data_IF_553404513274
#
_entry.id   IF_553404513274
#
_cell.length_a   1.000
_cell.length_b   1.000
_cell.length_c   1.000
_cell.angle_alpha   90.00
_cell.angle_beta   90.00
_cell.angle_gamma   90.00
#
_symmetry.space_group_name_H-M   'P 1'
#
loop_
_entity.id
_entity.type
_entity.pdbx_description
1 polymer ?
#
# COMPACT_ATOMS: atom_id res chain seq x y z
N UNK A 1 -18.82 -14.47 -19.70
CA UNK A 1 -18.07 -12.75 -19.29
C UNK A 1 -17.44 -12.34 -20.47
N UNK A 2 -15.87 -12.52 -21.21
CA UNK A 2 -15.31 -12.12 -22.09
C UNK A 2 -16.62 -11.99 -23.92
N UNK A 3 -17.57 -12.71 -23.76
CA UNK A 3 -18.09 -12.27 -25.00
C UNK A 3 -19.55 -11.09 -24.40
N UNK A 4 -19.59 -10.93 -23.63
CA UNK A 4 -20.02 -10.11 -22.76
C UNK A 4 -19.53 -8.09 -23.01
N UNK A 5 -18.27 -8.79 -22.66
CA UNK A 5 -17.52 -7.31 -22.68
C UNK A 5 -17.13 -7.29 -24.28
N UNK A 6 -17.01 -8.07 -25.50
CA UNK A 6 -17.70 -7.48 -26.34
C UNK A 6 -18.29 -6.39 -26.64
N UNK A 7 -19.15 -6.36 -26.09
CA UNK A 7 -20.12 -5.28 -26.50
C UNK A 7 -19.89 -3.52 -25.44
N UNK A 8 -18.74 -3.85 -24.61
CA UNK A 8 -18.01 -2.95 -24.35
C UNK A 8 -18.15 -2.96 -22.88
N UNK A 9 -17.41 -2.28 -22.46
CA UNK A 9 -17.11 -2.20 -20.52
C UNK A 9 -18.23 -2.30 -20.24
N UNK A 10 -18.04 -2.93 -18.41
CA UNK A 10 -19.68 -3.69 -17.61
C UNK A 10 -19.09 -3.48 -16.59
N UNK A 11 -19.91 -2.85 -16.08
CA UNK A 11 -19.68 -2.99 -14.10
C UNK A 11 -20.07 -4.21 -13.59
N UNK A 12 -20.20 -4.69 -12.55
CA UNK A 12 -20.30 -6.26 -11.62
C UNK A 12 -21.61 -7.00 -12.60
N UNK A 13 -22.63 -5.80 -11.94
CA UNK A 13 -24.38 -6.15 -11.79
C UNK A 13 -24.46 -6.07 -13.55
N UNK A 14 -24.46 -5.51 -14.13
CA UNK A 14 -24.62 -5.66 -16.09
C UNK A 14 -23.66 -7.20 -16.33
N UNK A 15 -22.46 -7.54 -16.24
CA UNK A 15 -21.75 -8.60 -16.36
C UNK A 15 -22.56 -9.79 -15.46
N UNK A 16 -23.20 -9.63 -14.21
CA UNK A 16 -23.89 -10.70 -13.55
C UNK A 16 -25.37 -11.16 -14.32
N UNK A 17 -26.16 -10.02 -15.20
CA UNK A 17 -27.37 -10.18 -15.48
C UNK A 17 -26.96 -10.57 -17.16
N UNK A 18 -25.94 -10.07 -17.26
CA UNK A 18 -25.40 -10.54 -19.17
C UNK A 18 -25.49 -12.36 -18.81
N UNK A 19 -24.32 -12.39 -17.65
CA UNK A 19 -23.68 -13.62 -17.97
C UNK A 19 -25.07 -14.57 -17.50
N UNK A 20 -26.11 -14.07 -16.84
CA UNK A 20 -27.49 -15.26 -16.22
C UNK A 20 -27.01 -16.29 -15.73
N UNK A 21 -27.59 -17.49 -15.68
CA UNK A 21 -27.54 -18.78 -15.45
C UNK A 21 -26.61 -19.32 -15.35
N UNK A 22 -25.32 -18.91 -16.19
CA UNK A 22 -24.02 -18.93 -15.81
C UNK A 22 -23.13 -18.79 -14.65
N UNK A 23 -23.96 -17.75 -13.94
CA UNK A 23 -23.49 -17.35 -12.70
C UNK A 23 -24.24 -18.38 -11.42
N UNK A 24 -23.28 -19.02 -10.90
CA UNK A 24 -24.05 -19.52 -9.58
C UNK A 24 -24.36 -19.28 -8.65
N UNK A 25 -25.44 -19.06 -7.86
CA UNK A 25 -25.10 -18.93 -6.44
C UNK A 25 -24.90 -19.89 -5.47
N UNK A 26 -23.26 -19.50 -4.54
CA UNK A 26 -22.68 -20.82 -3.54
C UNK A 26 -23.61 -21.19 -2.48
N UNK A 27 -24.38 -20.30 -2.35
CA UNK A 27 -25.23 -20.84 -0.83
C UNK A 27 -24.87 -19.96 0.28
N UNK A 28 -24.82 -20.95 1.58
CA UNK A 28 -24.27 -20.18 2.91
C UNK A 28 -23.14 -20.44 2.64
N UNK A 29 -22.76 -21.49 2.28
CA UNK A 29 -20.89 -21.79 2.55
C UNK A 29 -20.11 -21.02 1.87
N UNK A 30 -20.40 -20.51 0.27
CA UNK A 30 -19.77 -19.25 -0.07
C UNK A 30 -20.28 -18.13 0.47
N UNK A 31 -20.95 -18.15 1.61
CA UNK A 31 -21.76 -16.94 1.94
C UNK A 31 -20.37 -16.39 2.90
N UNK A 32 -19.96 -17.92 3.72
CA UNK A 32 -19.10 -18.05 4.52
C UNK A 32 -17.69 -17.52 4.29
N UNK A 33 -16.99 -17.63 3.09
CA UNK A 33 -16.12 -17.28 2.57
C UNK A 33 -15.91 -15.89 1.66
N UNK A 34 -16.96 -15.19 1.86
CA UNK A 34 -17.11 -13.85 1.52
C UNK A 34 -17.55 -13.99 -0.35
N UNK A 35 -17.56 -15.07 -0.67
CA UNK A 35 -18.23 -15.73 -2.00
C UNK A 35 -19.53 -16.22 -2.39
N UNK A 36 -20.20 -14.94 -2.75
CA UNK A 36 -22.04 -15.42 -2.95
C UNK A 36 -22.28 -15.92 -4.01
N UNK A 37 -21.07 -15.55 -5.22
CA UNK A 37 -21.45 -16.68 -6.16
C UNK A 37 -20.32 -16.68 -7.20
N UNK A 38 -20.17 -17.49 -8.53
CA UNK A 38 -19.35 -17.92 -8.76
C UNK A 38 -18.54 -17.00 -9.91
N UNK A 39 -18.85 -15.83 -10.22
CA UNK A 39 -18.81 -14.60 -10.65
C UNK A 39 -17.80 -13.56 -10.35
N UNK A 40 -17.29 -13.51 -8.96
CA UNK A 40 -15.47 -12.90 -8.67
C UNK A 40 -14.49 -14.02 -9.08
N UNK A 41 -14.81 -15.49 -8.60
CA UNK A 41 -13.72 -16.22 -9.08
C UNK A 41 -13.81 -16.10 -10.91
N UNK A 42 -14.45 -16.06 -11.60
CA UNK A 42 -14.23 -16.15 -12.75
C UNK A 42 -13.51 -15.16 -13.47
N UNK A 43 -13.78 -13.44 -12.42
CA UNK A 43 -13.10 -12.28 -12.85
C UNK A 43 -12.01 -12.11 -12.27
N UNK A 44 -11.11 -13.59 -11.02
CA UNK A 44 -10.22 -13.00 -10.69
C UNK A 44 -9.19 -13.85 -11.62
N UNK A 45 -9.74 -15.16 -11.91
CA UNK A 45 -8.87 -15.61 -13.02
C UNK A 45 -8.83 -15.11 -14.45
N UNK A 46 -9.62 -14.31 -14.92
CA UNK A 46 -9.66 -13.45 -16.02
C UNK A 46 -8.58 -12.62 -16.04
N UNK A 47 -9.05 -12.12 -14.77
CA UNK A 47 -7.89 -10.21 -14.32
C UNK A 47 -6.55 -10.67 -14.43
N UNK A 48 -6.76 -11.76 -13.85
CA UNK A 48 -4.96 -12.82 -13.61
C UNK A 48 -4.42 -13.36 -14.78
N UNK A 49 -5.29 -13.76 -15.67
CA UNK A 49 -4.46 -13.99 -16.75
C UNK A 49 -4.21 -12.82 -17.92
N UNK A 50 -4.84 -11.73 -17.22
CA UNK A 50 -4.65 -10.63 -18.54
C UNK A 50 -5.66 -10.47 -19.81
N UNK A 51 -6.85 -10.87 -19.42
CA UNK A 51 -7.75 -11.33 -20.37
C UNK A 51 -8.83 -10.22 -20.64
N UNK A 52 -8.90 -9.53 -18.77
CA UNK A 52 -9.78 -7.94 -18.54
C UNK A 52 -9.27 -6.73 -17.77
N UNK A 53 -9.46 -6.42 -17.99
CA UNK A 53 -8.96 -4.94 -16.54
C UNK A 53 -9.71 -4.34 -16.18
N UNK A 54 -10.19 -3.58 -14.99
CA UNK A 54 -10.74 -2.76 -13.99
C UNK A 54 -10.73 -1.47 -14.88
N UNK A 55 -11.44 -0.50 -15.27
CA UNK A 55 -11.29 1.06 -16.08
C UNK A 55 -12.17 1.60 -14.47
N UNK A 56 -11.66 3.21 -14.33
CA UNK A 56 -12.45 3.62 -13.39
C UNK A 56 -14.10 4.29 -13.97
N UNK A 57 -14.74 4.52 -13.43
CA UNK A 57 -16.04 4.66 -13.79
C UNK A 57 -16.03 6.44 -14.03
N UNK A 58 -15.38 7.07 -13.40
CA UNK A 58 -15.58 8.46 -13.57
C UNK A 58 -14.00 9.17 -13.73
N UNK A 59 -13.05 8.28 -14.50
CA UNK A 59 -11.52 8.38 -14.66
C UNK A 59 -10.63 8.66 -13.48
N UNK A 60 -11.69 8.58 -12.52
CA UNK A 60 -10.42 8.51 -10.75
C UNK A 60 -10.06 7.30 -9.94
N UNK A 61 -9.01 7.16 -10.22
CA UNK A 61 -7.99 6.20 -9.46
C UNK A 61 -8.49 5.99 -7.64
N UNK A 62 -8.64 7.04 -7.38
CA UNK A 62 -8.86 7.20 -5.92
C UNK A 62 -10.48 6.46 -5.20
N UNK A 63 -11.50 6.09 -6.30
CA UNK A 63 -12.90 5.36 -6.20
C UNK A 63 -12.48 4.25 -6.49
N UNK A 64 -13.65 3.39 -6.01
CA UNK A 64 -13.88 1.66 -5.87
C UNK A 64 -15.01 1.43 -6.97
N UNK A 65 -15.54 2.64 -8.20
CA UNK A 65 -15.90 2.47 -8.83
C UNK A 65 -15.76 2.13 -10.20
N UNK A 66 -15.94 0.91 -10.74
CA UNK A 66 -15.22 0.35 -11.87
C UNK A 66 -15.88 -0.44 -12.68
N UNK A 67 -15.35 -0.29 -13.96
CA UNK A 67 -15.93 -1.05 -14.85
C UNK A 67 -14.83 -2.24 -15.44
N UNK A 68 -15.30 -3.70 -15.89
CA UNK A 68 -14.09 -4.63 -16.32
C UNK A 68 -14.74 -4.42 -17.54
N UNK A 69 -13.12 -4.22 -18.39
CA UNK A 69 -13.25 -4.33 -19.63
C UNK A 69 -12.29 -5.18 -20.17
N UNK A 70 -12.74 -5.68 -21.46
CA UNK A 70 -11.56 -6.82 -22.40
C UNK A 70 -9.92 -6.17 -22.49
N UNK A 71 -8.92 -6.78 -21.91
CA UNK A 71 -7.57 -6.56 -21.91
C UNK A 71 -6.81 -6.81 -23.16
N UNK A 72 -7.31 -6.02 -24.41
CA UNK A 72 -6.90 -6.14 -26.19
C UNK A 72 -5.82 -5.28 -26.44
N UNK A 73 -4.87 -5.57 -27.05
CA UNK A 73 -4.18 -7.77 -27.00
C UNK A 73 -3.99 -7.38 -25.65
N UNK A 74 -3.81 -8.97 -25.24
CA UNK A 74 -3.71 -9.68 -23.37
C UNK A 74 -2.26 -8.85 -23.19
N UNK A 75 -1.62 -8.32 -22.22
CA UNK A 75 -0.05 -7.98 -22.00
C UNK A 75 0.46 -9.17 -21.75
N UNK A 76 -0.33 -10.01 -21.21
CA UNK A 76 0.63 -12.00 -21.28
C UNK A 76 0.69 -12.27 -22.36
N UNK A 77 0.17 -12.23 -23.33
CA UNK A 77 0.21 -12.85 -24.26
C UNK A 77 1.64 -13.33 -25.08
N UNK A 78 2.04 -12.10 -25.19
CA UNK A 78 3.25 -12.17 -25.54
C UNK A 78 4.79 -13.09 -24.53
N UNK A 79 4.05 -13.13 -23.54
CA UNK A 79 5.07 -13.57 -22.52
C UNK A 79 5.62 -15.09 -22.92
N UNK A 80 7.14 -15.46 -22.46
CA UNK A 80 7.39 -17.04 -22.32
C UNK A 80 7.96 -17.07 -21.33
N UNK A 81 7.93 -16.14 -20.05
CA UNK A 81 8.38 -16.45 -19.02
C UNK A 81 8.05 -17.87 -18.42
N UNK A 82 8.35 -18.89 -18.38
CA UNK A 82 8.05 -19.47 -16.98
C UNK A 82 7.61 -19.55 -15.68
N UNK A 83 6.51 -19.84 -14.70
CA UNK A 83 6.25 -19.22 -13.47
C UNK A 83 7.78 -18.89 -12.79
N UNK A 84 8.55 -19.98 -12.96
CA UNK A 84 10.17 -19.65 -11.82
C UNK A 84 10.71 -18.32 -12.55
N UNK A 85 10.74 -18.20 -13.69
CA UNK A 85 11.32 -16.66 -14.04
C UNK A 85 10.04 -15.39 -14.19
N UNK A 86 9.04 -15.80 -14.39
CA UNK A 86 8.27 -14.57 -13.78
C UNK A 86 8.56 -14.32 -12.19
N UNK A 87 8.24 -15.23 -11.16
CA UNK A 87 9.21 -15.07 -9.60
C UNK A 87 10.10 -14.13 -9.62
N UNK A 88 11.58 -14.76 -10.55
CA UNK A 88 12.89 -14.19 -10.23
C UNK A 88 12.86 -12.62 -10.65
N UNK A 89 11.59 -12.65 -12.04
CA UNK A 89 11.67 -11.11 -12.54
C UNK A 89 10.60 -10.39 -11.54
N UNK A 90 9.92 -10.57 -11.16
CA UNK A 90 8.87 -10.11 -9.54
C UNK A 90 9.93 -9.98 -8.48
N UNK A 91 10.90 -10.89 -8.11
CA UNK A 91 12.26 -10.71 -7.32
C UNK A 91 13.13 -9.39 -7.94
N UNK A 92 13.41 -9.05 -8.86
CA UNK A 92 14.77 -8.19 -9.55
C UNK A 92 13.55 -6.97 -9.44
N UNK A 93 12.05 -6.65 -9.78
CA UNK A 93 11.61 -5.62 -9.65
C UNK A 93 11.56 -4.59 -7.97
N UNK A 94 11.15 -6.01 -7.39
CA UNK A 94 11.27 -5.46 -5.72
C UNK A 94 12.50 -4.80 -5.27
N UNK A 95 13.80 -5.81 -5.76
CA UNK A 95 15.17 -5.56 -5.03
C UNK A 95 15.72 -4.48 -5.82
N UNK A 96 15.49 -4.07 -6.68
CA UNK A 96 15.46 -2.82 -7.39
C UNK A 96 14.96 -1.79 -7.77
N UNK A 97 13.56 -1.58 -6.86
CA UNK A 97 12.76 -0.54 -6.45
C UNK A 97 12.95 -0.14 -5.07
N UNK A 98 13.01 -1.10 -3.98
CA UNK A 98 12.86 -1.15 -2.43
C UNK A 98 14.15 -1.43 -1.88
N UNK A 99 15.15 -2.19 -2.68
CA UNK A 99 16.44 -2.58 -1.92
C UNK A 99 17.26 -1.25 -0.88
N UNK A 100 18.17 -1.84 -0.06
CA UNK A 100 18.46 -3.25 0.57
C UNK A 100 17.12 -3.83 0.89
N UNK A 101 16.80 -4.66 1.18
CA UNK A 101 16.00 -6.02 1.26
C UNK A 101 15.87 -6.87 1.94
N UNK A 102 15.15 -7.72 3.01
CA UNK A 102 15.32 -9.28 3.24
C UNK A 102 14.33 -10.34 2.62
N UNK A 103 14.89 -11.45 2.53
CA UNK A 103 14.31 -12.62 1.90
C UNK A 103 12.80 -12.43 2.29
N UNK A 104 12.36 -12.12 3.56
CA UNK A 104 11.19 -12.07 4.39
C UNK A 104 10.35 -11.21 4.05
N UNK A 105 10.40 -10.28 3.87
CA UNK A 105 10.72 -8.77 3.17
C UNK A 105 9.89 -8.72 1.66
N UNK A 106 10.36 -10.16 0.79
CA UNK A 106 10.21 -10.41 -0.64
C UNK A 106 9.34 -11.48 -0.78
N UNK A 107 9.34 -12.46 0.46
CA UNK A 107 8.52 -13.08 0.27
C UNK A 107 6.67 -12.78 1.19
N UNK A 108 6.59 -11.78 1.61
CA UNK A 108 5.48 -11.10 2.06
C UNK A 108 5.02 -10.30 1.23
N UNK A 109 5.75 -9.95 0.18
CA UNK A 109 5.62 -9.37 -0.90
C UNK A 109 4.99 -9.57 -2.37
N UNK A 110 5.81 -10.61 -1.95
CA UNK A 110 4.86 -11.82 -3.40
C UNK A 110 3.81 -12.53 -3.28
N UNK A 111 3.65 -13.17 -1.60
CA UNK A 111 3.11 -13.98 -1.46
C UNK A 111 3.29 -15.49 -1.65
N UNK A 112 4.87 -15.79 -2.10
CA UNK A 112 5.45 -16.55 -2.15
C UNK A 112 5.67 -17.39 -1.09
N UNK A 113 5.62 -19.22 -1.24
CA UNK A 113 6.25 -19.65 -0.12
C UNK A 113 7.67 -20.04 -0.17
N UNK A 114 8.12 -19.50 1.34
CA UNK A 114 9.27 -19.64 1.76
C UNK A 114 10.48 -20.09 0.44
N UNK A 115 10.49 -21.02 0.35
CA UNK A 115 10.89 -22.10 -0.36
C UNK A 115 11.30 -21.46 -1.99
N UNK A 116 9.59 -21.25 -2.78
CA UNK A 116 9.93 -20.19 -3.82
C UNK A 116 9.86 -18.74 -3.67
N UNK A 117 10.20 -17.98 -2.66
CA UNK A 117 11.13 -17.38 -2.66
C UNK A 117 12.01 -16.63 -2.62
N UNK A 118 12.87 -18.04 -1.75
CA UNK A 118 14.45 -18.07 -2.05
C UNK A 118 14.83 -18.41 -3.44
N UNK A 119 14.21 -19.17 -4.06
CA UNK A 119 14.52 -20.15 -5.45
C UNK A 119 14.35 -18.13 -6.52
N UNK A 120 13.55 -17.78 -6.20
CA UNK A 120 13.68 -16.54 -6.93
C UNK A 120 14.51 -15.50 -7.10
N UNK A 121 15.19 -15.78 -5.82
CA UNK A 121 16.05 -14.46 -5.39
C UNK A 121 17.82 -15.32 -5.76
N UNK A 122 17.82 -16.06 -5.70
CA UNK A 122 18.66 -16.38 -5.44
C UNK A 122 19.77 -16.48 -6.90
N UNK A 123 19.30 -16.32 -8.31
CA UNK A 123 19.36 -16.60 -9.31
C UNK A 123 20.05 -14.55 -9.76
N UNK A 124 19.88 -13.50 -8.59
CA UNK A 124 19.96 -12.38 -9.04
C UNK A 124 20.78 -12.08 -7.94
N UNK A 125 21.48 -13.01 -7.75
CA UNK A 125 23.03 -12.67 -7.08
C UNK A 125 23.30 -11.61 -6.24
N UNK A 126 22.56 -11.17 -5.55
CA UNK A 126 22.15 -10.23 -4.59
C UNK A 126 23.63 -10.01 -3.42
N UNK A 127 24.03 -8.89 -3.47
CA UNK A 127 25.39 -8.89 -2.30
C UNK A 127 24.27 -8.54 -0.83
N UNK A 128 25.13 -8.90 -0.07
CA UNK A 128 25.22 -8.44 1.49
C UNK A 128 24.91 -7.42 2.43
N UNK A 129 24.23 -6.63 2.90
CA UNK A 129 24.79 -5.50 3.48
C UNK A 129 25.03 -5.86 4.72
N UNK A 130 26.64 -5.16 5.34
CA UNK A 130 26.96 -5.36 6.45
C UNK A 130 27.25 -6.84 6.89
N UNK A 131 27.75 -7.39 8.08
CA UNK A 131 28.47 -8.63 8.78
C UNK A 131 27.49 -9.47 9.03
N UNK A 132 25.85 -8.74 9.15
CA UNK A 132 24.86 -10.18 9.47
C UNK A 132 24.44 -10.63 8.53
N UNK A 133 24.56 -10.04 7.09
CA UNK A 133 23.76 -10.54 5.88
C UNK A 133 22.37 -10.59 5.85
N UNK A 134 21.71 -9.67 6.55
CA UNK A 134 20.19 -9.55 6.70
C UNK A 134 19.66 -8.96 5.70
N UNK A 135 20.24 -7.88 4.98
CA UNK A 135 19.61 -7.47 4.04
C UNK A 135 20.52 -7.51 2.33
N UNK A 136 19.59 -7.47 1.64
CA UNK A 136 20.32 -7.56 0.26
C UNK A 136 19.72 -6.55 -0.59
N UNK A 137 20.79 -6.50 -1.10
CA UNK A 137 20.86 -5.20 -2.46
C UNK A 137 21.70 -6.05 -3.79
N UNK A 138 21.57 -4.96 -4.97
CA UNK A 138 22.27 -5.29 -6.45
C UNK A 138 23.61 -4.96 -6.00
N UNK A 139 24.66 -5.36 -6.25
CA UNK A 139 26.15 -5.08 -6.21
C UNK A 139 26.37 -3.35 -7.11
N UNK A 140 25.93 -3.33 -7.76
CA UNK A 140 25.65 -2.37 -8.89
C UNK A 140 25.37 -0.90 -8.19
N UNK A 141 24.48 -0.99 -6.68
CA UNK A 141 23.78 -0.27 -5.77
C UNK A 141 24.51 0.32 -4.99
N UNK A 142 25.61 -0.83 -4.51
CA UNK A 142 26.44 -1.04 -2.69
C UNK A 142 27.25 0.03 -2.85
N UNK A 143 28.10 0.83 -3.69
CA UNK A 143 28.91 1.82 -3.78
C UNK A 143 28.17 3.61 -3.52
N UNK A 144 27.33 3.43 -4.14
CA UNK A 144 25.55 4.68 -3.89
C UNK A 144 25.43 4.49 -2.66
N UNK A 145 24.80 3.77 -2.35
CA UNK A 145 23.90 3.59 -0.97
C UNK A 145 25.73 3.52 0.63
N UNK A 146 26.45 3.12 0.21
CA UNK A 146 27.66 3.44 1.21
C UNK A 146 28.22 5.03 0.82
N UNK A 147 28.23 5.46 0.12
CA UNK A 147 28.26 7.14 -0.12
C UNK A 147 27.07 8.35 0.60
N UNK A 148 25.89 7.87 0.45
CA UNK A 148 24.57 8.39 0.62
C UNK A 148 25.03 8.88 1.80
N UNK A 149 24.89 10.35 1.78
CA UNK A 149 24.42 11.05 2.99
C UNK A 149 23.16 11.70 3.15
N UNK A 150 22.13 11.60 4.21
CA UNK A 150 21.37 11.95 4.23
C UNK A 150 21.20 13.58 4.42
N UNK A 151 20.06 14.46 3.47
CA UNK A 151 20.36 15.87 3.28
C UNK A 151 19.82 16.11 4.65
N UNK A 152 20.72 17.72 4.86
CA UNK A 152 20.49 18.43 5.99
C UNK A 152 19.28 19.24 5.86
N UNK A 153 18.40 19.50 4.98
CA UNK A 153 17.73 20.40 4.83
C UNK A 153 16.20 19.45 5.62
N UNK A 154 15.61 19.99 5.76
CA UNK A 154 14.59 19.08 6.22
C UNK A 154 13.20 18.65 4.69
N UNK A 155 12.81 17.60 4.78
CA UNK A 155 12.16 17.38 3.64
C UNK A 155 10.62 16.65 4.23
N UNK A 156 9.48 17.29 4.35
CA UNK A 156 8.41 17.02 4.53
C UNK A 156 7.40 16.67 4.38
N UNK A 157 7.16 14.94 3.95
CA UNK A 157 6.14 14.44 3.04
C UNK A 157 4.71 13.88 3.89
N UNK A 158 3.80 14.07 4.07
CA UNK A 158 2.89 13.45 4.52
C UNK A 158 2.27 12.42 3.14
N UNK A 159 2.27 10.95 3.72
CA UNK A 159 1.63 10.01 2.81
C UNK A 159 0.78 8.61 3.66
N UNK A 160 0.14 8.61 2.89
CA UNK A 160 -1.03 7.32 3.41
C UNK A 160 -0.21 6.18 3.87
N UNK A 161 -0.94 5.55 4.78
CA UNK A 161 -0.50 4.44 5.22
C UNK A 161 -0.56 3.08 4.52
N UNK A 162 -0.77 3.15 3.26
CA UNK A 162 -0.64 2.22 2.47
C UNK A 162 0.76 2.61 0.96
N UNK A 163 1.56 3.65 2.17
CA UNK A 163 2.35 4.01 1.00
C UNK A 163 3.58 2.77 1.11
N UNK A 164 4.55 3.00 -0.57
CA UNK A 164 5.20 1.81 -0.70
C UNK A 164 6.66 2.03 -0.04
N UNK A 165 6.74 2.88 0.57
CA UNK A 165 7.71 3.24 1.72
C UNK A 165 7.92 2.15 3.02
N UNK A 166 6.21 2.13 3.64
CA UNK A 166 6.47 0.72 4.55
C UNK A 166 5.36 0.11 3.70
N UNK A 167 4.46 0.18 2.84
CA UNK A 167 3.41 -0.96 2.96
C UNK A 167 4.07 -2.44 2.47
N UNK A 168 5.08 -1.72 1.27
CA UNK A 168 5.64 -3.13 0.56
C UNK A 168 6.93 -3.99 1.17
N UNK A 169 7.30 -3.10 2.51
CA UNK A 169 8.21 -3.93 2.97
C UNK A 169 7.58 -4.77 4.73
N UNK A 170 6.53 -4.23 5.06
CA UNK A 170 5.92 -4.30 6.34
C UNK A 170 7.19 -3.74 7.89
N UNK A 171 7.69 -2.85 7.16
CA UNK A 171 8.88 -2.82 8.38
C UNK A 171 8.66 -1.16 8.40
N UNK A 172 8.06 -1.31 9.45
CA UNK A 172 7.61 -0.02 9.95
C UNK A 172 9.01 0.90 11.30
N UNK A 173 9.34 -0.01 11.85
CA UNK A 173 10.23 0.00 12.71
C UNK A 173 11.84 0.56 12.23
N UNK A 174 11.84 0.08 10.94
CA UNK A 174 13.39 0.55 10.69
C UNK A 174 13.05 1.97 10.16
N UNK A 175 12.18 2.62 10.06
CA UNK A 175 11.61 4.21 9.80
C UNK A 175 11.45 5.10 11.07
N UNK A 176 11.84 4.57 12.28
CA UNK A 176 11.87 5.21 13.72
C UNK A 176 12.85 5.56 13.77
N UNK A 177 12.99 5.93 14.20
CA UNK A 177 13.71 7.17 15.54
C UNK A 177 13.62 6.00 16.91
N UNK A 178 15.09 5.68 17.31
CA UNK A 178 15.26 4.72 18.43
C UNK A 178 14.08 5.16 19.48
N UNK A 179 14.38 6.78 19.21
CA UNK A 179 13.56 7.32 20.58
C UNK A 179 11.57 7.48 20.69
N UNK A 180 11.66 6.88 19.41
CA UNK A 180 9.66 7.05 19.06
C UNK A 180 9.52 5.53 18.99
N UNK A 181 10.34 4.64 19.53
CA UNK A 181 9.76 3.24 18.70
C UNK A 181 8.95 2.88 20.17
N UNK A 182 9.01 3.48 21.43
CA UNK A 182 8.00 2.79 22.55
C UNK A 182 6.81 4.59 22.54
N UNK A 183 6.55 5.27 21.76
CA UNK A 183 5.74 6.77 21.26
C UNK A 183 4.49 5.74 21.17
N UNK A 184 3.21 5.78 22.39
CA UNK A 184 2.18 5.76 22.00
C UNK A 184 0.93 5.94 21.23
N UNK A 185 0.77 5.25 20.83
CA UNK A 185 -0.28 5.43 19.82
C UNK A 185 -1.59 5.12 19.19
N UNK A 186 -2.31 5.74 18.77
CA UNK A 186 -3.53 4.80 18.63
C UNK A 186 -3.57 3.75 18.13
N UNK A 187 -4.02 2.63 18.81
CA UNK A 187 -3.72 1.51 17.45
C UNK A 187 -5.51 0.77 17.66
N UNK A 188 -5.55 -0.30 17.26
CA UNK A 188 -7.12 -1.11 16.89
C UNK A 188 -7.78 -1.56 17.89
N UNK A 189 -7.35 -1.41 19.71
CA UNK A 189 -7.68 -1.83 21.21
C UNK A 189 -7.25 -0.77 21.80
N UNK A 190 -6.60 0.37 21.26
CA UNK A 190 -6.61 1.38 22.03
C UNK A 190 -4.95 1.76 22.08
N UNK A 191 -4.40 2.53 23.12
CA UNK A 191 -2.74 3.10 22.93
C UNK A 191 -1.96 1.88 23.19
N UNK A 192 -1.31 1.87 21.66
CA UNK A 192 0.12 0.49 21.84
C UNK A 192 1.58 1.07 21.37
N UNK A 193 2.45 0.72 21.82
CA UNK A 193 3.54 1.14 21.31
C UNK A 193 3.89 1.02 19.54
N UNK A 194 4.47 2.38 18.74
CA UNK A 194 4.42 2.20 17.75
C UNK A 194 5.65 1.23 17.08
N UNK A 195 6.65 1.31 17.54
CA UNK A 195 7.29 0.12 17.13
C UNK A 195 6.53 -1.34 17.21
N UNK A 196 6.17 -1.27 18.07
CA UNK A 196 4.70 -2.46 18.26
C UNK A 196 3.95 -3.17 16.95
N UNK A 197 3.93 -2.24 16.04
CA UNK A 197 3.14 -1.85 14.95
C UNK A 197 3.99 -2.45 13.48
N UNK A 198 2.99 -3.72 12.69
CA UNK A 198 3.66 -4.01 11.43
C UNK A 198 3.56 -2.66 10.51
N UNK A 199 2.35 -2.08 10.91
CA UNK A 199 1.30 -1.56 9.76
C UNK A 199 1.21 -0.25 10.47
N UNK A 200 1.39 1.30 10.35
CA UNK A 200 1.09 2.23 10.48
C UNK A 200 -0.96 2.63 10.97
N UNK A 201 -1.50 2.47 11.82
CA UNK A 201 -2.88 2.90 12.12
C UNK A 201 -3.54 4.05 11.47
N UNK A 202 -2.62 5.18 11.26
CA UNK A 202 -2.86 6.83 10.50
C UNK A 202 -2.03 6.93 9.95
N UNK A 203 -2.02 7.11 8.83
CA UNK A 203 -1.54 7.76 7.79
C UNK A 203 -0.06 9.13 8.08
N UNK A 204 0.63 9.02 7.57
CA UNK A 204 2.19 9.18 8.42
C UNK A 204 3.01 10.43 7.58
N UNK A 205 3.87 10.98 8.67
CA UNK A 205 4.31 12.13 8.37
C UNK A 205 5.80 11.88 8.27
N UNK A 206 6.56 12.14 7.08
CA UNK A 206 8.04 11.32 6.86
C UNK A 206 9.03 12.88 6.76
N UNK A 207 10.07 12.82 6.74
CA UNK A 207 11.26 13.59 7.29
C UNK A 207 12.68 12.98 6.52
N UNK A 208 12.63 12.98 4.85
CA UNK A 208 13.99 12.54 4.96
C UNK A 208 13.78 10.81 4.71
N UNK A 209 12.89 10.62 4.40
CA UNK A 209 12.56 8.88 4.77
C UNK A 209 12.52 8.38 6.27
N UNK A 210 12.95 9.26 7.18
CA UNK A 210 12.27 8.99 8.45
C UNK A 210 10.81 9.23 8.90
N UNK A 211 10.06 8.45 9.94
CA UNK A 211 8.52 8.62 10.15
C UNK A 211 9.26 9.78 11.28
N UNK A 212 8.27 10.90 11.56
CA UNK A 212 8.25 11.59 12.45
C UNK A 212 6.76 12.56 12.70
N UNK A 213 5.47 11.61 12.40
CA UNK A 213 4.41 11.87 13.15
C UNK A 213 3.28 11.32 12.29
N UNK A 214 2.00 11.19 12.64
CA UNK A 214 1.27 10.80 12.07
C UNK A 214 0.00 11.85 11.84
N UNK A 215 -1.15 11.19 10.82
CA UNK A 215 -1.94 12.41 10.35
C UNK A 215 -3.29 11.52 9.90
N UNK A 216 -4.39 12.09 10.64
CA UNK A 216 -5.31 11.84 9.61
C UNK A 216 -6.64 13.07 9.04
N UNK A 217 -7.24 12.80 8.02
CA UNK A 217 -8.20 13.65 7.49
C UNK A 217 -9.52 13.77 8.00
N UNK A 218 -9.62 15.16 9.39
CA UNK A 218 -11.42 15.17 9.58
C UNK A 218 -12.17 15.76 8.41
N UNK A 219 -13.03 14.95 7.61
CA UNK A 219 -14.28 15.70 7.06
C UNK A 219 -15.37 16.58 7.41
N UNK A 220 -15.38 16.35 9.00
CA UNK A 220 -15.97 17.76 9.88
C UNK A 220 -15.48 18.86 9.52
N UNK A 221 -14.56 18.74 10.09
CA UNK A 221 -13.58 20.25 9.55
C UNK A 221 -12.65 20.49 8.63
N UNK A 222 -12.63 19.48 7.51
CA UNK A 222 -12.14 19.54 6.71
C UNK A 222 -10.92 19.93 6.93
N UNK A 223 -10.14 19.53 7.92
CA UNK A 223 -8.82 19.45 8.35
C UNK A 223 -7.91 17.97 8.86
N UNK A 224 -6.72 18.81 8.20
CA UNK A 224 -5.67 17.50 8.75
C UNK A 224 -5.85 17.41 10.37
N UNK A 225 -5.63 16.34 11.33
CA UNK A 225 -5.58 16.22 12.41
C UNK A 225 -4.01 15.77 12.46
N UNK A 226 -2.85 16.25 13.40
CA UNK A 226 -1.71 15.35 12.70
C UNK A 226 -0.76 15.66 13.97
N UNK A 227 0.17 14.87 14.58
CA UNK A 227 1.14 15.13 15.40
C UNK A 227 2.10 14.83 14.88
N UNK A 228 3.46 15.60 15.13
CA UNK A 228 4.90 15.61 15.25
C UNK A 228 5.80 14.78 16.18
N UNK A 229 6.87 13.89 15.96
CA UNK A 229 7.52 13.33 17.04
C UNK A 229 9.08 14.74 17.28
N UNK A 230 9.21 15.31 16.04
CA UNK A 230 10.26 16.26 16.01
C UNK A 230 9.37 17.84 16.32
N UNK A 231 10.40 18.52 16.50
CA UNK A 231 9.81 19.86 16.93
C UNK A 231 9.07 20.68 15.23
N UNK A 232 7.98 21.59 15.80
CA UNK A 232 7.48 21.89 14.45
C UNK A 232 8.25 23.28 14.26
N UNK A 233 8.03 23.44 12.67
CA UNK A 233 8.68 24.52 11.35
C UNK A 233 7.44 24.87 11.00
N UNK A 234 7.76 26.17 10.03
CA UNK A 234 6.53 26.47 8.88
C UNK A 234 6.86 25.70 7.77
N UNK A 235 7.49 25.03 7.70
CA UNK A 235 7.62 24.21 6.47
C UNK A 235 7.24 22.88 7.04
N UNK A 236 6.86 22.40 7.93
CA UNK A 236 6.02 21.48 8.26
C UNK A 236 4.53 21.65 8.00
N UNK A 237 4.72 22.72 8.58
CA UNK A 237 3.26 23.27 8.87
C UNK A 237 2.60 23.42 7.55
N UNK A 238 3.73 24.01 6.41
CA UNK A 238 3.26 24.30 4.60
C UNK A 238 3.12 23.00 4.08
N UNK A 239 3.53 21.75 4.40
CA UNK A 239 3.72 20.70 4.04
C UNK A 239 2.26 19.87 4.24
N UNK A 240 2.00 20.31 5.67
CA UNK A 240 0.42 19.73 6.42
C UNK A 240 -0.75 20.71 5.23
N UNK A 241 -0.13 21.68 4.84
CA UNK A 241 -1.52 22.61 4.83
C UNK A 241 -1.58 22.27 3.38
N UNK A 242 -0.40 22.02 2.47
CA UNK A 242 -0.40 21.93 0.93
C UNK A 242 -1.42 20.55 0.31
N UNK A 243 -1.20 19.47 1.88
CA UNK A 243 -1.84 18.24 1.81
C UNK A 243 -3.16 18.02 2.32
N UNK A 244 -3.46 19.11 3.21
CA UNK A 244 -5.24 19.48 3.49
C UNK A 244 -5.93 19.91 1.97
N UNK A 245 -5.10 20.82 1.61
CA UNK A 245 -5.69 21.49 0.25
C UNK A 245 -6.22 20.44 -1.16
N UNK A 246 -4.99 19.56 -0.85
CA UNK A 246 -4.74 18.46 -1.99
C UNK A 246 -6.12 17.10 -2.12
N UNK A 247 -6.33 16.96 -0.29
CA UNK A 247 -7.27 16.03 0.31
C UNK A 247 -8.64 16.57 0.16
N UNK A 248 -8.59 17.69 0.80
CA UNK A 248 -10.22 18.30 0.96
C UNK A 248 -10.85 18.73 -1.15
N UNK A 249 -9.55 19.51 -1.82
CA UNK A 249 -9.77 20.51 -3.12
C UNK A 249 -10.30 18.95 -4.29
N UNK A 250 -9.57 18.01 -4.03
CA UNK A 250 -9.20 17.04 -4.97
C UNK A 250 -9.78 15.72 -4.90
N UNK A 251 -9.59 15.05 -3.22
CA UNK A 251 -9.78 13.51 -3.05
C UNK A 251 -11.43 13.82 -2.02
N UNK A 252 -11.30 14.88 -1.35
CA UNK A 252 -12.62 14.74 -0.44
C UNK A 252 -12.91 14.05 1.00
N UNK A 253 -11.67 13.08 0.93
CA UNK A 253 -11.44 12.32 1.94
C UNK A 253 -10.06 11.38 1.88
N UNK A 254 -9.26 11.21 2.63
CA UNK A 254 -8.38 10.30 2.91
C UNK A 254 -8.19 8.96 3.83
N UNK A 255 -9.00 8.09 3.13
CA UNK A 255 -8.96 7.17 3.93
C UNK A 255 -7.98 5.91 4.24
N UNK A 256 -8.41 5.24 4.89
CA UNK A 256 -6.82 4.05 5.21
C UNK A 256 -7.39 2.38 3.83
N UNK A 257 -8.46 2.42 4.25
CA UNK A 257 -8.93 1.21 4.18
C UNK A 257 -10.77 1.24 3.60
N UNK A 258 -11.20 0.30 2.77
CA UNK A 258 -12.28 0.70 2.10
C UNK A 258 -13.58 1.30 3.44
N UNK A 259 -13.30 0.32 4.52
CA UNK A 259 -14.28 0.12 5.73
C UNK A 259 -13.90 1.28 7.04
N UNK A 260 -12.87 1.99 6.72
CA UNK A 260 -12.38 3.43 7.24
C UNK A 260 -13.60 4.73 6.95
N UNK A 261 -14.39 4.63 7.93
CA UNK A 261 -15.57 5.34 7.91
C UNK A 261 -15.01 6.91 8.81
N UNK A 262 -15.63 8.15 8.30
CA UNK A 262 -15.07 9.46 9.64
C UNK A 262 -15.44 8.92 10.63
N UNK A 263 -16.65 8.01 10.64
CA UNK A 263 -17.04 7.90 12.24
C UNK A 263 -15.88 7.07 13.13
N UNK A 264 -15.53 5.73 12.61
CA UNK A 264 -14.58 4.61 12.99
C UNK A 264 -12.84 5.54 13.50
N UNK A 265 -12.57 6.99 12.22
CA UNK A 265 -11.61 7.22 12.61
C UNK A 265 -11.78 8.44 13.86
N UNK A 266 -12.98 8.79 14.06
CA UNK A 266 -12.82 9.58 15.54
C UNK A 266 -11.62 10.06 16.52
N UNK A 267 -12.06 8.62 17.13
CA UNK A 267 -11.06 8.08 18.48
C UNK A 267 -9.39 8.43 17.73
N UNK A 268 -8.93 8.06 16.75
CA UNK A 268 -7.61 8.63 15.84
C UNK A 268 -7.34 10.23 16.12
N UNK A 269 -8.30 10.41 15.50
CA UNK A 269 -8.76 12.42 15.09
C UNK A 269 -8.30 12.68 16.38
N UNK A 270 -9.58 12.56 17.55
CA UNK A 270 -8.87 13.09 18.79
C UNK A 270 -7.87 12.66 19.38
N UNK A 271 -7.50 11.75 19.62
CA UNK A 271 -5.83 11.67 19.91
C UNK A 271 -4.69 12.35 19.47
N UNK A 272 -4.98 12.59 18.25
CA UNK A 272 -3.56 13.09 17.27
C UNK A 272 -3.97 14.79 16.95
N UNK A 273 -5.06 14.90 17.67
CA UNK A 273 -5.38 16.40 18.28
C UNK A 273 -4.80 16.84 19.50
N UNK A 274 -5.40 16.05 20.59
CA UNK A 274 -4.41 15.89 22.08
C UNK A 274 -3.19 15.94 21.90
N UNK A 275 -2.48 15.02 21.06
CA UNK A 275 -1.14 14.59 20.95
C UNK A 275 -0.27 16.26 20.46
N UNK A 276 -0.43 16.22 19.21
CA UNK A 276 -0.38 17.63 18.71
C UNK A 276 -0.42 18.91 19.00
N UNK A 277 -1.09 19.02 20.18
CA UNK A 277 -1.88 20.09 20.97
C UNK A 277 -0.54 20.61 22.04
N UNK A 278 0.67 19.87 21.99
CA UNK A 278 1.59 20.24 22.84
C UNK A 278 2.96 20.50 22.77
N UNK A 279 3.30 22.22 22.42
CA UNK A 279 4.21 22.70 22.11
C UNK A 279 4.09 24.28 22.63
N UNK A 280 3.61 24.66 23.67
CA UNK A 280 4.13 25.39 24.61
C UNK A 280 5.47 25.18 24.51
#
# INVERSE_FOLDING_TARGET
>A
VLNALEQGPMNPDQLRDSAGSQVRNLGAEGKKKGLTTTLPLALGQLQSSGEIRRIPMSGRLDQQRYEYAAWQPNPLAASSLSPEEAYTELARRFFSWIGPATVAEFQWFSGLGAKAARAAVEPLQLQALGDDGTFLMFPDDYDAFQAYQPPREPKYVLVSSLDGIMHLRRDLGGLLAPEDVTRQVFGEKGLTELGSLSDPTSHVILDRGRLIGLWEYDTVSEAIAWTAFAPRNAELEKAVKKTEAFVRDELGDARSFSLDSPKSRGPRIAELRRTGGGGD
#
